data_IF_969285768886
#
_entry.id   IF_969285768886
#
_cell.length_a   1.000
_cell.length_b   1.000
_cell.length_c   1.000
_cell.angle_alpha   90.00
_cell.angle_beta   90.00
_cell.angle_gamma   90.00
#
_symmetry.space_group_name_H-M   'P 1'
#
loop_
_entity.id
_entity.type
_entity.pdbx_description
1 polymer ?
#
# COMPACT_ATOMS: atom_id res chain seq x y z
N UNK A 1 -0.72 -0.63 8.61
CA UNK A 1 0.84 -0.43 7.74
C UNK A 1 2.14 -0.72 7.96
N UNK A 2 2.90 -0.70 7.12
CA UNK A 2 4.49 -0.96 7.43
C UNK A 2 5.18 -0.37 6.52
N UNK A 3 6.02 0.08 7.28
CA UNK A 3 7.06 0.62 6.35
C UNK A 3 7.87 -0.22 5.54
N UNK A 4 8.74 0.04 4.38
CA UNK A 4 9.36 -1.04 3.75
C UNK A 4 10.50 0.09 2.29
N UNK A 5 11.23 -0.59 1.84
CA UNK A 5 12.25 -0.01 0.88
C UNK A 5 11.67 -0.88 -0.20
N UNK A 6 11.57 -0.33 -1.44
CA UNK A 6 11.48 -1.29 -2.89
C UNK A 6 12.85 -1.94 -3.16
N UNK A 7 13.06 -3.07 -3.73
CA UNK A 7 14.51 -3.44 -3.86
C UNK A 7 14.25 -4.15 -4.98
N UNK A 8 13.37 -4.44 -6.05
CA UNK A 8 13.43 -4.59 -7.11
C UNK A 8 12.13 -4.95 -7.90
N UNK A 9 11.99 -5.70 -8.40
CA UNK A 9 10.38 -6.16 -9.47
C UNK A 9 10.39 -7.61 -9.59
N UNK A 10 9.26 -7.79 -9.78
CA UNK A 10 8.76 -8.87 -9.89
C UNK A 10 7.54 -9.36 -11.15
N UNK A 11 8.33 -10.75 -12.27
CA UNK A 11 7.76 -10.71 -13.31
C UNK A 11 6.98 -12.04 -13.03
N UNK A 12 5.85 -12.07 -13.79
CA UNK A 12 4.91 -13.57 -13.90
C UNK A 12 4.30 -13.04 -14.72
N UNK A 13 4.44 -14.51 -15.87
CA UNK A 13 3.88 -14.75 -16.94
C UNK A 13 2.39 -15.80 -16.48
N UNK A 14 2.44 -16.18 -15.68
CA UNK A 14 1.56 -17.23 -15.38
C UNK A 14 1.28 -16.75 -14.08
N UNK A 15 -0.06 -16.15 -13.85
CA UNK A 15 -1.00 -15.57 -12.28
C UNK A 15 -2.36 -15.46 -12.58
N UNK A 16 -2.96 -15.57 -11.22
CA UNK A 16 -4.10 -15.19 -11.11
C UNK A 16 -4.51 -13.93 -12.09
N UNK A 17 -5.82 -14.46 -12.63
CA UNK A 17 -6.56 -13.52 -13.93
C UNK A 17 -6.83 -11.80 -13.01
N UNK A 18 -6.86 -11.77 -11.70
CA UNK A 18 -7.16 -10.62 -11.04
C UNK A 18 -5.59 -9.52 -10.86
N UNK A 19 -4.27 -10.58 -10.85
CA UNK A 19 -3.22 -9.88 -11.22
C UNK A 19 -2.63 -9.82 -12.11
N UNK A 20 -3.66 -9.86 -13.55
CA UNK A 20 -3.24 -9.30 -15.00
C UNK A 20 -3.32 -7.32 -14.32
N UNK A 21 -2.25 -6.90 -15.29
CA UNK A 21 -1.92 -5.76 -15.62
C UNK A 21 -1.19 -4.83 -14.29
N UNK A 22 -1.21 -5.65 -13.27
CA UNK A 22 -0.74 -5.35 -11.92
C UNK A 22 0.78 -5.30 -11.75
N UNK A 23 1.86 -4.20 -11.41
CA UNK A 23 2.94 -4.25 -10.73
C UNK A 23 2.87 -5.02 -9.82
N UNK A 24 4.32 -5.29 -10.16
CA UNK A 24 4.45 -6.67 -8.28
C UNK A 24 5.66 -6.16 -8.12
N UNK A 25 6.53 -6.00 -7.45
CA UNK A 25 7.46 -5.06 -6.46
C UNK A 25 8.00 -5.84 -5.49
N UNK A 26 9.30 -6.36 -5.23
CA UNK A 26 9.81 -6.71 -3.82
C UNK A 26 10.16 -5.62 -3.08
N UNK A 27 9.58 -6.01 -1.96
CA UNK A 27 9.60 -5.11 -0.46
C UNK A 27 10.55 -5.45 0.37
N UNK A 28 11.66 -4.70 0.80
CA UNK A 28 12.25 -5.10 2.22
C UNK A 28 11.53 -4.48 3.25
N UNK A 29 10.51 -4.71 4.24
CA UNK A 29 10.28 -4.20 5.57
C UNK A 29 11.33 -3.89 6.04
N UNK A 30 10.55 -2.35 6.58
CA UNK A 30 12.18 -1.80 7.21
C UNK A 30 11.67 -1.36 9.20
N UNK A 31 12.40 -1.20 9.72
CA UNK A 31 12.13 -0.94 11.34
C UNK A 31 12.56 0.70 11.42
N UNK A 32 12.18 1.30 12.64
CA UNK A 32 11.82 2.36 12.90
C UNK A 32 13.50 3.43 12.65
N UNK A 33 14.50 2.69 12.44
CA UNK A 33 16.02 3.37 12.16
C UNK A 33 15.70 3.29 10.81
N UNK A 34 15.17 2.71 9.60
CA UNK A 34 15.49 2.26 8.22
C UNK A 34 16.55 0.86 8.01
N UNK A 35 16.20 0.26 9.11
CA UNK A 35 16.94 -1.03 8.90
C UNK A 35 16.11 -2.28 8.38
N UNK A 36 16.96 -2.88 7.45
CA UNK A 36 15.85 -4.33 7.16
C UNK A 36 15.46 -5.23 8.19
N UNK A 37 14.20 -4.94 8.14
CA UNK A 37 12.95 -5.89 9.12
C UNK A 37 12.63 -6.97 8.48
N UNK A 38 13.25 -8.24 8.76
CA UNK A 38 12.29 -9.70 8.42
C UNK A 38 12.79 -9.75 7.03
N UNK A 39 12.44 -10.67 6.39
CA UNK A 39 12.38 -11.38 5.10
C UNK A 39 11.83 -10.41 4.12
N UNK A 40 12.41 -10.03 2.90
CA UNK A 40 11.40 -9.45 2.00
C UNK A 40 10.51 -10.36 1.79
N UNK A 41 9.04 -9.62 0.72
CA UNK A 41 8.13 -9.76 0.62
C UNK A 41 7.62 -9.24 -0.60
N UNK A 42 6.73 -9.52 -1.78
CA UNK A 42 6.41 -8.84 -2.90
C UNK A 42 5.09 -8.21 -2.29
N UNK A 43 4.89 -6.76 -2.66
CA UNK A 43 3.86 -6.27 -3.08
C UNK A 43 3.50 -5.91 -3.99
N UNK A 44 1.85 -5.15 -4.82
CA UNK A 44 1.61 -4.72 -5.70
C UNK A 44 1.67 -3.10 -5.45
N UNK A 45 1.71 -2.67 -6.99
CA UNK A 45 2.35 -1.03 -6.35
C UNK A 45 0.66 -0.26 -6.88
N UNK A 46 0.09 -0.03 -5.85
CA UNK A 46 -1.20 0.68 -5.62
C UNK A 46 -0.87 2.21 -6.61
N UNK A 47 0.27 3.00 -6.65
CA UNK A 47 0.41 3.74 -7.12
C UNK A 47 0.80 3.91 -8.64
N UNK A 48 1.04 2.97 -8.90
CA UNK A 48 2.04 2.34 -10.34
C UNK A 48 3.24 3.42 -10.57
N UNK A 49 3.20 4.05 -9.61
CA UNK A 49 5.13 4.38 -10.11
C UNK A 49 6.26 3.77 -9.26
N UNK A 50 6.39 3.58 -8.16
CA UNK A 50 6.96 3.17 -7.28
C UNK A 50 8.29 2.23 -7.98
N UNK A 51 9.44 2.45 -7.39
CA UNK A 51 10.57 2.05 -8.21
C UNK A 51 11.72 1.94 -7.01
N UNK A 52 12.56 0.73 -7.58
CA UNK A 52 13.97 0.08 -6.78
C UNK A 52 14.69 1.25 -6.29
N UNK A 53 14.74 1.47 -4.49
CA UNK A 53 15.23 2.68 -4.13
C UNK A 53 13.98 3.19 -3.24
N UNK A 54 13.27 3.20 -4.12
CA UNK A 54 12.18 4.19 -2.85
C UNK A 54 11.60 3.65 -1.58
N UNK A 55 11.64 4.46 -0.36
CA UNK A 55 10.72 4.54 0.69
C UNK A 55 9.28 4.79 0.09
N UNK A 56 8.30 3.37 0.93
CA UNK A 56 7.43 3.53 0.48
C UNK A 56 6.32 2.62 1.94
N UNK A 57 5.08 3.11 2.20
CA UNK A 57 4.07 2.93 3.12
C UNK A 57 3.20 1.60 2.45
N UNK A 58 3.47 0.43 3.12
CA UNK A 58 2.63 -0.27 2.68
C UNK A 58 1.33 -0.90 3.53
N UNK A 59 0.06 -1.10 2.82
CA UNK A 59 -0.97 -1.90 3.19
C UNK A 59 -0.98 -3.41 3.58
N UNK A 60 -1.78 -4.19 4.11
CA UNK A 60 -1.51 -5.33 4.61
C UNK A 60 -3.15 -6.26 4.32
N UNK A 61 -3.25 -7.32 4.15
CA UNK A 61 -4.44 -8.51 4.03
C UNK A 61 -5.21 -7.34 3.21
N UNK A 62 -6.53 -7.55 3.56
CA UNK A 62 -7.85 -7.65 3.11
C UNK A 62 -8.00 -5.89 2.43
N UNK A 63 -7.50 -4.90 3.32
CA UNK A 63 -6.93 -3.56 2.92
C UNK A 63 -6.06 -3.11 1.77
N UNK A 64 -5.29 -4.43 1.16
CA UNK A 64 -4.24 -4.20 0.67
C UNK A 64 -5.07 -4.24 -1.04
N UNK A 65 -6.59 -5.22 -1.00
CA UNK A 65 -7.19 -5.19 -2.14
C UNK A 65 -8.12 -3.88 -2.56
N UNK A 66 -8.17 -3.15 -1.45
CA UNK A 66 -9.22 -1.68 -1.47
C UNK A 66 -8.81 -0.77 -2.56
N UNK A 67 -8.07 -1.24 -2.83
CA UNK A 67 -6.59 0.18 -3.46
C UNK A 67 -7.05 0.28 -4.87
N UNK A 68 -7.51 -1.29 -5.52
CA UNK A 68 -7.90 -1.62 -6.80
C UNK A 68 -9.15 -1.32 -7.16
N UNK A 69 -9.56 -0.91 -8.16
CA UNK A 69 -11.29 -0.85 -8.85
C UNK A 69 -11.85 -2.27 -8.55
N UNK A 70 -11.19 -3.73 -9.03
CA UNK A 70 -11.67 -4.45 -9.72
C UNK A 70 -12.12 -5.08 -8.28
N UNK A 71 -13.20 -6.00 -7.87
CA UNK A 71 -13.76 -7.16 -7.15
C UNK A 71 -12.83 -8.10 -7.23
N UNK A 72 -12.51 -8.52 -5.85
CA UNK A 72 -11.11 -9.20 -5.56
C UNK A 72 -10.39 -9.63 -6.50
N UNK A 73 -9.71 -8.75 -6.03
CA UNK A 73 -7.64 -8.98 -6.04
C UNK A 73 -6.95 -9.76 -5.26
N UNK A 74 -6.19 -10.67 -5.88
CA UNK A 74 -5.81 -11.49 -4.67
C UNK A 74 -4.62 -11.08 -4.28
N UNK A 75 -4.67 -9.72 -3.26
CA UNK A 75 -3.33 -9.34 -2.83
C UNK A 75 -3.56 -9.12 -1.26
N UNK A 76 -2.25 -9.45 -0.72
CA UNK A 76 -1.94 -9.16 0.65
C UNK A 76 -1.16 -8.26 0.99
N UNK A 77 -0.36 -7.60 0.34
CA UNK A 77 0.38 -6.57 0.47
C UNK A 77 -0.07 -5.91 -0.74
N UNK A 78 0.18 -4.16 -0.76
CA UNK A 78 0.04 -3.10 -1.64
C UNK A 78 0.88 -2.22 -0.87
N UNK A 79 1.17 -1.37 -1.81
CA UNK A 79 2.18 0.03 -1.66
C UNK A 79 1.06 1.23 -2.09
N UNK A 80 0.96 1.80 -0.66
CA UNK A 80 -0.24 3.13 -1.38
C UNK A 80 -0.16 4.79 -0.90
N UNK A 81 1.53 4.43 -0.80
CA UNK A 81 2.05 5.96 -1.07
C UNK A 81 4.00 5.38 -0.83
N UNK A 82 4.50 7.10 -0.72
CA UNK A 82 5.66 7.29 -0.78
C UNK A 82 6.08 7.88 0.88
N UNK A 83 7.48 7.82 1.16
CA UNK A 83 7.85 8.92 2.32
C UNK A 83 8.59 9.74 1.94
N UNK A 84 8.36 10.65 2.26
CA UNK A 84 9.09 11.80 1.32
C UNK A 84 10.15 12.02 2.69
N UNK A 85 9.44 12.25 3.99
CA UNK A 85 10.25 12.46 5.03
C UNK A 85 10.03 11.47 6.34
N UNK A 86 10.89 11.27 7.40
CA UNK A 86 10.42 10.29 8.42
C UNK A 86 11.30 10.33 9.56
N UNK A 87 10.86 11.27 10.65
CA UNK A 87 11.36 11.54 12.19
C UNK A 87 11.29 10.39 13.43
N UNK A 88 11.91 10.01 13.89
CA UNK A 88 12.84 9.86 14.58
C UNK A 88 13.00 10.08 15.94
N UNK A 89 11.76 10.39 16.97
CA UNK A 89 12.21 10.76 18.41
C UNK A 89 12.79 9.66 19.43
N UNK A 90 14.06 9.52 19.70
CA UNK A 90 14.39 8.66 21.08
C UNK A 90 13.32 8.83 22.11
N UNK A 91 12.46 7.57 21.95
CA UNK A 91 11.51 7.60 23.07
C UNK A 91 12.44 6.62 24.25
N UNK A 92 12.62 7.15 25.19
CA UNK A 92 12.77 5.90 26.50
C UNK A 92 12.35 4.87 26.60
N UNK A 93 13.24 3.72 26.45
CA UNK A 93 12.73 2.19 26.22
C UNK A 93 11.35 2.14 26.90
N UNK A 94 10.10 1.70 26.74
CA UNK A 94 9.02 1.43 27.37
C UNK A 94 9.03 -0.17 27.66
N UNK A 95 8.85 -0.27 28.93
CA UNK A 95 9.25 -1.67 29.27
C UNK A 95 7.77 -2.49 28.46
N UNK A 96 7.76 -3.56 27.89
CA UNK A 96 6.87 -4.36 27.88
C UNK A 96 5.48 -4.31 28.68
N UNK A 97 4.15 -3.48 28.04
CA UNK A 97 3.69 -4.03 29.84
C UNK A 97 2.52 -5.26 29.25
N UNK A 98 2.85 -6.04 30.64
CA UNK A 98 2.14 -7.54 30.95
C UNK A 98 0.90 -7.02 30.00
N UNK A 99 0.41 -7.42 29.18
CA UNK A 99 -0.98 -7.54 28.63
C UNK A 99 -1.66 -8.69 29.75
N UNK A 100 -2.48 -8.54 30.79
CA UNK A 100 -2.73 -9.24 31.82
C UNK A 100 -4.21 -9.60 31.15
N UNK A 101 -3.79 -11.35 30.71
CA UNK A 101 -5.02 -12.27 29.76
C UNK A 101 -6.02 -12.19 31.27
N UNK A 102 -6.99 -11.27 30.47
CA UNK A 102 -8.24 -11.83 31.66
C UNK A 102 -8.92 -12.88 31.20
N UNK A 103 -8.31 -14.15 31.99
CA UNK A 103 -9.06 -14.99 32.52
C UNK A 103 -10.32 -15.26 32.76
N UNK A 104 -11.27 -14.72 31.78
CA UNK A 104 -12.85 -14.25 31.97
C UNK A 104 -13.30 -15.90 31.14
N UNK A 105 -13.89 -16.65 31.67
CA UNK A 105 -14.50 -17.70 31.38
C UNK A 105 -15.08 -17.05 29.99
N UNK A 106 -15.05 -18.11 28.46
CA UNK A 106 -16.06 -18.44 27.38
C UNK A 106 -17.70 -17.97 28.06
N UNK A 107 -18.14 -17.33 26.99
CA UNK A 107 -19.82 -16.63 27.88
C UNK A 107 -20.29 -18.14 27.23
N UNK A 108 -20.95 -19.03 28.12
CA UNK A 108 -21.74 -20.19 28.24
C UNK A 108 -22.67 -19.57 27.49
N UNK A 109 -22.99 -19.69 26.29
CA UNK A 109 -24.39 -20.11 25.39
C UNK A 109 -25.46 -21.07 25.68
N UNK A 110 -26.24 -20.49 26.19
CA UNK A 110 -27.30 -21.13 27.25
C UNK A 110 -28.29 -22.09 25.99
N UNK A 111 -28.57 -23.62 25.99
CA UNK A 111 -28.79 -24.07 25.04
C UNK A 111 -30.46 -23.37 24.49
N UNK A 112 -31.05 -23.55 23.40
CA UNK A 112 -32.21 -22.73 22.24
C UNK A 112 -33.29 -23.89 22.44
N UNK A 113 -33.56 -23.66 23.67
CA UNK A 113 -35.26 -24.67 23.73
C UNK A 113 -36.21 -24.08 24.75
N UNK A 114 -35.82 -22.30 24.67
CA UNK A 114 -37.13 -21.39 25.58
C UNK A 114 -36.88 -20.65 24.04
N UNK A 115 -37.36 -20.31 23.10
CA UNK A 115 -38.12 -19.37 22.31
C UNK A 115 -39.73 -19.66 22.58
N UNK A 116 -40.23 -18.83 23.71
CA UNK A 116 -41.81 -18.98 23.78
C UNK A 116 -42.31 -18.42 22.33
N UNK A 117 -43.26 -19.55 21.87
CA UNK A 117 -44.46 -19.51 21.64
C UNK A 117 -44.89 -18.41 20.69
N UNK A 118 -44.83 -17.14 20.11
CA UNK A 118 -46.01 -15.86 19.77
C UNK A 118 -46.62 -16.73 19.09
N UNK A 119 -48.02 -16.88 19.55
CA UNK A 119 -48.87 -17.11 18.95
C UNK A 119 -49.83 -15.16 18.06
N UNK A 120 -50.24 -15.74 17.38
CA UNK A 120 -50.23 -14.66 16.50
C UNK A 120 -51.31 -14.10 16.15
N UNK A 121 -51.82 -13.67 17.27
CA UNK A 121 -53.30 -12.91 16.76
C UNK A 121 -53.17 -11.55 18.53
N UNK A 122 -53.72 -10.21 17.58
CA UNK A 122 -53.57 -9.13 18.91
C UNK A 122 -52.79 -8.38 18.31
N UNK A 123 -52.44 -7.45 17.07
CA UNK A 123 -51.90 -6.09 17.01
C UNK A 123 -52.69 -5.09 17.44
N UNK A 124 -52.22 -4.41 18.49
CA UNK A 124 -53.04 -3.46 19.04
C UNK A 124 -52.20 -1.63 18.30
N UNK A 125 -52.96 -1.10 17.44
CA UNK A 125 -52.50 -0.21 16.73
C UNK A 125 -52.63 1.00 18.65
N UNK A 126 -51.53 1.01 18.66
CA UNK A 126 -51.43 2.46 19.32
C UNK A 126 -50.22 3.48 20.06
N UNK A 127 -49.62 4.37 18.61
CA UNK A 127 -49.10 5.83 18.95
C UNK A 127 -48.69 5.65 20.46
N UNK A 128 -47.03 6.12 20.55
CA UNK A 128 -46.41 7.33 20.95
C UNK A 128 -45.41 7.11 20.49
N UNK A 129 -44.47 7.72 19.98
CA UNK A 129 -43.43 8.34 19.31
C UNK A 129 -42.75 9.12 20.50
N UNK A 130 -42.12 8.63 22.05
CA UNK A 130 -40.81 9.79 22.60
C UNK A 130 -39.87 10.42 21.69
N UNK A 131 -39.72 11.49 21.46
CA UNK A 131 -38.96 12.23 20.94
C UNK A 131 -37.60 12.23 21.18
N UNK A 132 -36.81 11.95 20.32
CA UNK A 132 -35.25 11.58 20.28
C UNK A 132 -34.86 12.84 20.30
N UNK A 133 -33.67 13.33 21.37
CA UNK A 133 -33.22 14.88 21.68
C UNK A 133 -32.45 15.11 20.68
N UNK A 134 -32.35 16.27 19.83
CA UNK A 134 -31.56 16.81 18.99
C UNK A 134 -30.20 17.54 19.54
N UNK A 135 -29.29 16.71 19.38
CA UNK A 135 -27.99 17.05 19.48
C UNK A 135 -27.60 18.57 18.52
N UNK A 136 -27.35 19.73 18.68
CA UNK A 136 -26.77 21.09 18.31
C UNK A 136 -25.34 20.34 17.18
N UNK A 137 -26.08 20.69 15.90
CA UNK A 137 -25.49 21.12 14.94
C UNK A 137 -24.37 22.27 14.97
N UNK A 138 -23.39 22.39 15.13
CA UNK A 138 -22.65 23.63 14.66
C UNK A 138 -23.09 23.99 12.87
N UNK A 139 -23.46 25.30 12.54
CA UNK A 139 -23.38 25.65 11.21
C UNK A 139 -21.96 26.13 11.18
N UNK A 140 -21.61 25.47 9.89
CA UNK A 140 -20.10 25.85 9.23
C UNK A 140 -20.68 26.25 7.83
N UNK A 141 -20.81 27.33 7.41
CA UNK A 141 -21.71 27.88 6.38
C UNK A 141 -20.85 27.32 4.85
N UNK A 142 -21.34 26.43 4.11
CA UNK A 142 -21.21 26.62 3.03
C UNK A 142 -21.43 27.78 1.47
N UNK A 143 -19.92 28.22 1.49
CA UNK A 143 -19.97 29.26 0.51
C UNK A 143 -19.28 28.62 -0.59
N UNK A 144 -20.11 28.70 -1.45
CA UNK A 144 -20.28 28.08 -3.07
C UNK A 144 -19.45 28.89 -3.90
N UNK A 145 -17.92 28.71 -3.97
CA UNK A 145 -16.96 29.39 -4.71
C UNK A 145 -17.35 28.78 -5.95
N UNK A 146 -18.08 29.31 -6.96
CA UNK A 146 -17.62 28.88 -8.31
C UNK A 146 -16.30 29.51 -8.92
N UNK A 147 -15.36 29.40 -9.43
CA UNK A 147 -14.17 30.09 -9.90
C UNK A 147 -14.20 29.10 -11.16
N UNK A 148 -13.95 29.50 -12.56
CA UNK A 148 -13.61 28.48 -13.41
C UNK A 148 -12.02 27.80 -13.11
N UNK A 149 -12.33 26.71 -14.08
CA UNK A 149 -11.15 25.85 -14.56
C UNK A 149 -9.70 26.71 -15.00
N UNK A 150 -8.77 27.18 -14.96
CA UNK A 150 -7.38 28.04 -15.64
C UNK A 150 -7.37 26.98 -16.66
N UNK A 151 -7.25 27.16 -18.08
CA UNK A 151 -6.58 26.58 -19.04
C UNK A 151 -5.56 26.03 -18.95
N UNK A 152 -4.89 24.92 -19.16
CA UNK A 152 -3.76 24.04 -19.13
C UNK A 152 -2.18 25.09 -20.02
N UNK A 153 -1.75 26.18 -19.41
CA UNK A 153 -0.29 26.52 -20.10
C UNK A 153 0.21 25.54 -20.62
N UNK A 154 0.17 24.86 -21.70
CA UNK A 154 1.37 24.47 -22.41
C UNK A 154 2.81 25.00 -22.13
N UNK A 155 3.68 24.99 -21.62
CA UNK A 155 4.94 25.34 -21.11
C UNK A 155 5.82 24.36 -22.23
N UNK A 156 6.13 24.83 -23.85
CA UNK A 156 6.51 24.08 -24.60
C UNK A 156 8.02 24.78 -24.48
N UNK A 157 8.83 23.83 -23.29
CA UNK A 157 10.60 24.41 -23.36
C UNK A 157 10.88 23.91 -25.26
N UNK A 158 11.86 24.76 -25.88
CA UNK A 158 13.05 24.18 -26.80
C UNK A 158 13.80 23.00 -26.79
N UNK A 159 13.86 22.26 -27.01
CA UNK A 159 14.58 20.89 -26.85
C UNK A 159 16.03 21.38 -27.44
N UNK A 160 16.97 22.08 -26.81
CA UNK A 160 18.31 22.36 -27.70
C UNK A 160 18.73 21.01 -27.99
N UNK A 161 18.97 21.22 -29.47
CA UNK A 161 19.58 20.34 -30.32
C UNK A 161 21.54 19.77 -29.87
N UNK A 162 21.66 18.75 -28.80
CA UNK A 162 22.41 18.48 -28.61
C UNK A 162 23.11 17.88 -29.65
N UNK A 163 24.20 18.31 -30.58
CA UNK A 163 24.95 17.99 -31.36
C UNK A 163 25.63 16.93 -30.39
N UNK A 164 25.43 15.23 -30.25
CA UNK A 164 26.19 14.57 -30.31
C UNK A 164 27.65 14.37 -31.16
N UNK A 165 28.47 14.96 -31.22
CA UNK A 165 29.60 14.78 -32.10
C UNK A 165 30.04 13.25 -31.83
N UNK A 166 30.50 12.10 -32.95
CA UNK A 166 30.36 10.76 -32.66
C UNK A 166 31.95 11.15 -32.05
N UNK A 167 32.34 10.58 -31.03
CA UNK A 167 34.03 10.30 -30.97
C UNK A 167 34.14 8.95 -31.08
N UNK A 168 34.31 9.04 -32.43
CA UNK A 168 35.11 7.45 -32.72
C UNK A 168 36.20 6.82 -31.28
N UNK A 169 35.60 6.31 -30.72
CA UNK A 169 36.68 5.07 -29.85
C UNK A 169 37.60 3.97 -30.89
N UNK A 170 38.61 4.71 -31.61
CA UNK A 170 39.38 3.47 -32.35
C UNK A 170 38.85 2.49 -30.90
N UNK A 171 38.80 1.32 -31.41
CA UNK A 171 39.43 0.27 -30.76
C UNK A 171 40.88 -0.65 -31.28
N UNK A 172 41.63 -0.22 -30.49
CA UNK A 172 42.80 -0.91 -30.48
C UNK A 172 43.00 -2.28 -30.53
N UNK A 173 42.35 -3.28 -31.25
CA UNK A 173 43.09 -4.51 -31.21
C UNK A 173 44.36 -4.74 -30.69
N UNK A 174 44.11 -5.48 -30.16
CA UNK A 174 45.31 -6.00 -29.34
C UNK A 174 45.32 -7.22 -29.02
N UNK A 175 45.41 -8.25 -30.29
CA UNK A 175 45.39 -9.67 -30.79
C UNK A 175 46.64 -9.92 -29.53
N UNK A 176 46.53 -10.69 -28.18
CA UNK A 176 47.81 -11.61 -28.03
C UNK A 176 47.99 -12.52 -29.08
N UNK A 177 49.13 -12.73 -29.49
CA UNK A 177 49.86 -13.63 -30.62
C UNK A 177 49.65 -14.68 -30.03
N UNK A 178 49.76 -16.37 -30.53
CA UNK A 178 50.26 -17.04 -29.98
C UNK A 178 51.26 -17.40 -30.61
N UNK A 179 52.65 -17.94 -29.93
CA UNK A 179 53.20 -18.48 -29.88
C UNK A 179 53.77 -19.27 -29.05
N UNK A 180 53.31 -20.91 -29.26
CA UNK A 180 54.42 -21.13 -29.96
C UNK A 180 55.56 -22.34 -29.24
N UNK A 181 55.65 -23.05 -28.98
CA UNK A 181 55.83 -24.10 -28.44
C UNK A 181 57.54 -24.14 -29.14
N UNK A 182 58.51 -24.52 -29.08
CA UNK A 182 59.58 -25.61 -29.37
C UNK A 182 60.84 -24.97 -28.90
N UNK A 183 61.34 -26.12 -28.20
CA UNK A 183 62.85 -26.24 -27.90
C UNK A 183 63.19 -27.69 -27.10
N UNK A 184 63.02 -28.90 -26.61
CA UNK A 184 63.86 -29.46 -27.65
C UNK A 184 63.61 -29.27 -29.51
#
# INVERSE_FOLDING_TARGET
MKLGKVIGNVVATTKDPGLNTLRLLVVQGLDDNLQPLGNPYVAADGIETAGPGDIVYVVSKKEAAIVFPKELVPIDECIVGYVEEYYVTKSAKRKPQKIQTRKSPPPTIKPLDEIPEIKSDEIPVETTAKPIPKTKIIPTEVEEITKPIPKSRTRTKPRSKATRTKKTRKIKEKQPTSKGSESE
#
